data_IF_461020763600
#
_entry.id   IF_461020763600
#
_cell.length_a   1.000
_cell.length_b   1.000
_cell.length_c   1.000
_cell.angle_alpha   90.00
_cell.angle_beta   90.00
_cell.angle_gamma   90.00
#
_symmetry.space_group_name_H-M   'P 1'
#
loop_
_entity.id
_entity.type
_entity.pdbx_description
1 polymer ?
#
# COMPACT_ATOMS: atom_id res chain seq x y z
N UNK A 1 14.75 -5.98 10.79
CA UNK A 1 13.29 -6.84 9.91
C UNK A 1 13.03 -6.28 9.28
N UNK A 2 12.62 -5.03 8.64
CA UNK A 2 12.04 -4.68 6.96
C UNK A 2 13.21 -3.76 6.52
N UNK A 3 14.31 -3.80 6.86
CA UNK A 3 15.34 -3.10 6.26
C UNK A 3 15.69 -3.36 4.52
N UNK A 4 15.80 -3.91 4.58
CA UNK A 4 15.68 -4.75 2.77
C UNK A 4 14.22 -4.58 1.81
N UNK A 5 13.81 -4.31 2.71
CA UNK A 5 12.22 -4.00 2.42
C UNK A 5 11.80 -3.23 1.31
N UNK A 6 11.30 -2.50 0.24
CA UNK A 6 10.82 -1.50 -0.63
C UNK A 6 9.55 -1.39 -0.90
N UNK A 7 9.19 -0.29 -0.38
CA UNK A 7 7.71 0.26 -0.12
C UNK A 7 7.44 1.58 -0.78
N UNK A 8 6.25 1.34 -1.81
CA UNK A 8 5.89 2.60 -2.45
C UNK A 8 4.69 3.07 -1.71
N UNK A 9 4.78 4.60 -1.44
CA UNK A 9 3.24 5.05 -0.86
C UNK A 9 3.02 6.09 -2.03
N UNK A 10 1.61 6.08 -1.90
CA UNK A 10 0.78 6.46 -2.67
C UNK A 10 -0.72 7.35 -2.02
N UNK A 11 -0.31 8.28 -2.21
CA UNK A 11 -1.19 9.20 -1.81
C UNK A 11 -1.20 10.69 -2.09
N UNK A 12 -1.76 11.75 -2.55
CA UNK A 12 -2.57 12.82 -3.05
C UNK A 12 -1.69 13.73 -2.09
N UNK A 13 -2.01 13.75 -0.89
CA UNK A 13 -1.79 14.37 0.42
C UNK A 13 -0.37 14.08 0.40
N UNK A 14 0.43 15.38 0.20
CA UNK A 14 2.42 14.93 1.11
C UNK A 14 2.22 14.81 2.15
N UNK A 15 1.21 15.45 3.18
CA UNK A 15 1.18 15.07 4.90
C UNK A 15 1.01 13.62 5.43
N UNK A 16 -0.31 13.38 4.64
CA UNK A 16 -0.64 11.72 5.14
C UNK A 16 0.24 11.10 4.62
N UNK A 17 1.30 11.04 3.56
CA UNK A 17 2.59 9.99 3.17
C UNK A 17 3.76 10.90 3.88
N UNK A 18 3.78 11.99 4.30
CA UNK A 18 4.74 12.08 5.37
C UNK A 18 4.31 10.94 6.84
N UNK A 19 3.09 10.83 6.97
CA UNK A 19 2.66 9.92 8.37
C UNK A 19 3.36 8.71 8.35
N UNK A 20 3.13 8.14 7.14
CA UNK A 20 3.04 6.46 6.92
C UNK A 20 4.96 6.91 6.70
N UNK A 21 4.93 7.60 6.22
CA UNK A 21 6.76 7.56 5.97
C UNK A 21 7.59 7.54 7.48
N UNK A 22 6.68 8.01 8.26
CA UNK A 22 7.82 8.30 10.02
C UNK A 22 7.56 7.00 10.26
N UNK A 23 6.01 6.10 10.05
CA UNK A 23 5.72 4.77 11.01
C UNK A 23 6.41 3.87 10.19
N UNK A 24 6.80 3.91 8.88
CA UNK A 24 7.75 2.51 8.15
C UNK A 24 9.38 3.01 8.81
N UNK A 25 9.48 4.31 8.84
CA UNK A 25 10.84 4.42 9.27
C UNK A 25 11.13 4.16 10.23
N UNK A 26 10.27 4.08 11.44
CA UNK A 26 10.02 3.33 13.36
C UNK A 26 10.58 2.14 13.30
N UNK A 27 10.16 1.18 11.60
CA UNK A 27 9.81 0.33 11.94
C UNK A 27 11.00 -0.47 11.32
N UNK A 28 12.12 0.09 10.31
CA UNK A 28 13.32 0.23 10.30
C UNK A 28 13.41 0.13 8.43
N UNK A 29 12.12 0.84 8.10
CA UNK A 29 12.21 0.58 6.50
C UNK A 29 13.25 1.32 5.99
N UNK A 30 13.69 1.02 5.02
CA UNK A 30 15.18 2.14 4.52
C UNK A 30 14.83 2.46 2.97
N UNK A 31 13.78 1.80 2.48
CA UNK A 31 13.90 2.17 0.75
C UNK A 31 11.99 2.30 0.86
N UNK A 32 11.73 3.89 0.51
CA UNK A 32 10.59 4.38 0.37
C UNK A 32 10.58 5.14 -0.27
N UNK A 33 9.46 5.19 -1.62
CA UNK A 33 9.32 5.79 -2.52
C UNK A 33 8.04 6.54 -2.27
N UNK A 34 7.63 7.32 -3.24
CA UNK A 34 6.29 8.18 -2.89
C UNK A 34 6.19 8.20 -4.51
N UNK A 35 4.43 8.31 -4.55
CA UNK A 35 4.11 8.74 -5.54
C UNK A 35 2.90 9.81 -5.37
N UNK A 36 2.31 10.49 -5.91
CA UNK A 36 1.13 11.68 -5.41
C UNK A 36 -0.17 10.92 -6.22
N UNK A 37 -0.28 10.11 -6.66
CA UNK A 37 -1.32 9.61 -7.81
C UNK A 37 -0.97 7.86 -8.50
N UNK A 38 -2.34 7.63 -9.05
CA UNK A 38 -1.92 6.03 -9.51
C UNK A 38 -1.27 6.13 -10.77
N UNK A 39 -1.17 7.05 -11.48
CA UNK A 39 -0.57 7.20 -12.40
C UNK A 39 1.16 7.00 -12.61
N UNK A 40 1.14 7.83 -11.50
CA UNK A 40 2.50 8.37 -11.05
C UNK A 40 3.23 6.54 -10.37
N UNK A 41 2.21 6.04 -9.74
CA UNK A 41 2.84 5.34 -9.18
C UNK A 41 3.32 3.66 -10.25
N UNK A 42 2.18 3.83 -11.36
CA UNK A 42 2.39 2.81 -12.68
C UNK A 42 3.71 2.82 -12.89
N UNK A 43 4.02 4.35 -12.89
CA UNK A 43 5.33 4.65 -13.55
C UNK A 43 6.67 4.36 -12.41
N UNK A 44 6.17 4.72 -11.63
CA UNK A 44 7.47 4.31 -10.88
C UNK A 44 8.13 2.70 -10.56
N UNK A 45 6.21 1.74 -10.50
CA UNK A 45 7.07 0.58 -10.62
C UNK A 45 7.00 -0.24 -12.17
N UNK A 46 7.33 0.86 -12.80
CA UNK A 46 8.00 0.11 -14.23
C UNK A 46 9.10 0.34 -13.97
N UNK A 47 10.03 1.14 -13.12
CA UNK A 47 11.47 1.26 -13.20
C UNK A 47 12.03 0.47 -12.27
N UNK A 48 11.11 -0.07 -10.78
CA UNK A 48 11.40 0.23 -9.68
C UNK A 48 10.92 -1.16 -8.52
N UNK A 49 11.39 -2.12 -8.16
CA UNK A 49 11.15 -3.26 -8.17
C UNK A 49 10.65 -3.47 -6.59
N UNK A 50 9.00 -3.10 -5.69
CA UNK A 50 8.45 -2.60 -4.47
C UNK A 50 8.57 -4.30 -3.92
N UNK A 51 8.22 -3.98 -2.45
CA UNK A 51 7.87 -5.51 -1.66
C UNK A 51 6.39 -5.08 -1.60
N UNK A 52 6.11 -4.14 -1.63
CA UNK A 52 4.32 -3.53 -0.51
C UNK A 52 3.79 -2.51 -1.57
N UNK A 53 3.03 -2.09 -1.69
CA UNK A 53 2.43 -0.85 -2.34
C UNK A 53 1.05 -0.39 -1.18
N UNK A 54 1.29 0.68 -0.40
CA UNK A 54 0.28 1.13 0.95
C UNK A 54 -0.42 2.34 -0.49
N UNK A 55 -1.36 2.01 -0.66
CA UNK A 55 -2.03 3.65 -1.64
C UNK A 55 -4.09 4.20 -0.77
N UNK A 56 -3.82 5.24 -0.48
CA UNK A 56 -5.03 5.81 -0.49
C UNK A 56 -6.19 5.32 -1.45
N UNK A 57 -6.97 5.27 -1.01
CA UNK A 57 -8.44 4.75 -1.80
C UNK A 57 -8.80 5.89 -2.57
N UNK A 58 -9.01 7.32 -1.96
CA UNK A 58 -9.36 7.98 -2.80
C UNK A 58 -7.95 9.21 -3.32
N UNK A 59 -8.02 9.41 -4.64
CA UNK A 59 -7.06 10.30 -5.16
C UNK A 59 -7.47 10.58 -6.28
N UNK A 60 -6.84 11.96 -6.99
CA UNK A 60 -7.20 11.87 -8.26
C UNK A 60 -7.03 10.98 -8.96
N UNK A 61 -7.44 11.10 -10.84
CA UNK A 61 -6.94 10.50 -11.85
C UNK A 61 -7.11 9.18 -12.08
N UNK A 62 -6.14 8.04 -10.78
CA UNK A 62 -6.44 6.95 -10.82
C UNK A 62 -6.55 7.04 -9.36
N UNK A 63 -7.69 6.42 -8.75
CA UNK A 63 -7.98 6.13 -6.97
C UNK A 63 -7.29 4.59 -7.12
N UNK A 64 -6.90 4.69 -5.67
CA UNK A 64 -6.80 3.37 -5.24
C UNK A 64 -7.47 1.85 -6.01
N UNK A 65 -8.72 1.79 -5.95
CA UNK A 65 -9.23 0.88 -6.09
C UNK A 65 -8.70 0.63 -8.31
N UNK A 66 -8.69 1.90 -8.26
CA UNK A 66 -8.08 1.87 -10.28
C UNK A 66 -7.04 1.13 -9.87
N UNK A 67 -6.08 1.70 -9.20
CA UNK A 67 -4.31 1.40 -9.22
C UNK A 67 -4.62 -0.58 -9.09
N UNK A 68 -5.04 -0.59 -8.41
CA UNK A 68 -5.21 -1.89 -7.51
C UNK A 68 -5.28 -2.83 -8.77
N UNK A 69 -6.47 -2.54 -9.69
CA UNK A 69 -6.80 -3.76 -10.28
C UNK A 69 -5.68 -3.50 -11.70
N UNK A 70 -5.22 -2.16 -11.99
CA UNK A 70 -4.09 -1.73 -12.94
C UNK A 70 -2.72 -2.91 -12.34
N UNK A 71 -2.63 -3.17 -11.07
CA UNK A 71 -1.63 -3.99 -10.61
C UNK A 71 -1.86 -5.39 -10.85
N UNK A 72 -3.25 -5.63 -10.71
CA UNK A 72 -3.34 -7.25 -10.69
C UNK A 72 -3.73 -7.60 -12.13
N UNK A 73 -3.67 -6.35 -13.30
CA UNK A 73 -3.50 -6.89 -14.82
C UNK A 73 -2.53 -7.61 -15.70
N UNK A 74 -1.62 -6.76 -14.24
CA UNK A 74 0.06 -6.81 -15.31
C UNK A 74 0.82 -8.05 -14.68
N UNK A 75 1.45 -9.22 -15.25
CA UNK A 75 1.90 -9.70 -14.67
C UNK A 75 2.98 -9.68 -13.85
N UNK A 76 3.88 -8.65 -14.30
CA UNK A 76 5.07 -7.94 -13.23
C UNK A 76 4.87 -7.40 -12.08
N UNK A 77 3.50 -6.70 -11.74
CA UNK A 77 2.78 -6.39 -10.36
C UNK A 77 1.64 -7.45 -9.58
N UNK A 78 1.03 -8.16 -10.29
CA UNK A 78 0.16 -8.69 -9.43
C UNK A 78 0.33 -9.39 -8.41
N UNK A 79 1.47 -9.67 -7.92
CA UNK A 79 1.83 -10.56 -6.81
C UNK A 79 2.16 -9.43 -6.05
N UNK A 80 2.51 -8.54 -6.15
CA UNK A 80 2.91 -7.48 -5.06
C UNK A 80 2.16 -6.89 -3.79
N UNK A 81 1.87 -7.22 -2.35
CA UNK A 81 1.11 -6.97 -1.87
C UNK A 81 0.55 -5.70 -1.92
N UNK A 82 -0.73 -5.33 -1.82
CA UNK A 82 -1.17 -4.07 -1.52
C UNK A 82 -2.25 -4.09 0.01
N UNK A 83 -2.24 -2.67 0.36
CA UNK A 83 -2.82 -2.44 1.24
C UNK A 83 -3.34 -0.72 1.29
N UNK A 84 -4.50 -1.29 1.47
CA UNK A 84 -5.57 0.35 1.01
C UNK A 84 -5.53 0.74 2.30
N UNK A 85 -5.37 1.94 1.78
CA UNK A 85 -6.01 2.92 3.32
C UNK A 85 -7.00 3.86 2.97
N UNK A 86 -7.97 4.26 3.77
CA UNK A 86 -9.34 4.69 3.19
C UNK A 86 -9.92 5.12 4.64
N UNK A 87 -10.42 6.40 4.61
CA UNK A 87 -11.50 7.23 6.09
C UNK A 87 -12.63 6.25 6.08
N UNK A 88 -13.05 5.28 4.74
CA UNK A 88 -14.16 4.71 5.33
C UNK A 88 -14.32 3.26 6.03
N UNK A 89 -15.38 2.99 7.03
CA UNK A 89 -15.56 1.96 7.58
C UNK A 89 -16.52 1.28 7.05
N UNK A 90 -17.27 2.24 6.33
CA UNK A 90 -18.62 1.18 5.38
C UNK A 90 -18.56 -0.20 5.49
N UNK A 91 -19.35 -0.93 5.79
CA UNK A 91 -19.25 -2.46 5.45
C UNK A 91 -18.86 -2.71 4.12
N UNK A 92 -20.09 -1.95 3.04
CA UNK A 92 -20.19 -1.93 1.78
C UNK A 92 -19.21 -1.67 1.32
N UNK A 93 -18.59 -0.28 1.53
CA UNK A 93 -17.05 0.30 0.54
C UNK A 93 -16.12 -0.79 0.76
N UNK A 94 -15.66 -1.62 2.21
CA UNK A 94 -15.09 -2.42 2.34
C UNK A 94 -15.02 -3.83 1.65
N UNK A 95 -16.62 -4.00 1.27
CA UNK A 95 -16.70 -5.49 0.65
C UNK A 95 -16.80 -5.27 -1.16
N UNK A 96 -16.76 -3.92 -1.48
CA UNK A 96 -16.51 -3.50 -3.04
C UNK A 96 -14.87 -3.82 -3.18
N UNK A 97 -14.19 -3.48 -1.84
CA UNK A 97 -12.92 -3.34 -2.28
C UNK A 97 -12.22 -5.22 -2.52
N UNK A 98 -13.04 -5.74 -0.65
CA UNK A 98 -12.64 -7.39 -1.33
C UNK A 98 -13.23 -7.92 -2.56
N UNK A 99 -14.38 -7.78 -2.81
CA UNK A 99 -15.00 -8.31 -4.20
C UNK A 99 -13.68 -8.35 -5.25
N UNK A 100 -13.01 -6.94 -5.39
CA UNK A 100 -11.91 -6.80 -6.24
C UNK A 100 -10.76 -7.48 -6.15
N UNK A 101 -10.63 -8.14 -4.39
CA UNK A 101 -9.48 -8.84 -4.23
C UNK A 101 -8.09 -8.48 -3.40
N UNK A 102 -8.92 -7.09 -2.46
CA UNK A 102 -7.72 -6.20 -2.20
C UNK A 102 -8.44 -7.02 -0.63
N UNK A 103 -7.42 -7.28 0.05
CA UNK A 103 -6.85 -8.61 1.31
C UNK A 103 -6.86 -7.44 2.47
N UNK A 104 -6.17 -6.14 2.01
CA UNK A 104 -5.37 -5.61 3.48
C UNK A 104 -5.81 -4.16 3.62
N UNK A 105 -6.77 -3.75 4.44
CA UNK A 105 -6.78 -2.29 4.38
C UNK A 105 -6.53 -1.73 6.13
N UNK A 106 -6.79 -0.67 5.82
CA UNK A 106 -6.36 0.33 6.95
C UNK A 106 -7.04 1.60 7.44
N UNK A 107 -8.26 1.61 8.20
CA UNK A 107 -9.11 2.70 7.99
C UNK A 107 -8.51 3.92 8.81
N UNK A 108 -8.19 5.28 7.93
CA UNK A 108 -8.26 6.55 9.21
C UNK A 108 -9.05 7.39 10.18
N UNK A 109 -8.69 7.67 10.85
CA UNK A 109 -7.27 7.47 11.55
C UNK A 109 -6.68 6.26 12.06
N UNK A 110 -5.86 5.83 11.88
CA UNK A 110 -4.96 4.53 12.22
C UNK A 110 -3.93 5.18 13.64
N UNK A 111 -3.52 4.23 14.74
CA UNK A 111 -2.64 4.40 15.36
C UNK A 111 -1.06 3.91 15.55
N UNK A 112 -0.10 3.93 15.37
CA UNK A 112 1.42 3.62 15.67
C UNK A 112 0.89 1.72 15.20
N UNK A 113 0.10 1.40 16.32
CA UNK A 113 0.05 -0.34 16.51
C UNK A 113 -0.52 -0.66 15.66
N UNK A 114 -1.64 -0.32 15.11
CA UNK A 114 -2.20 -1.04 14.31
C UNK A 114 -1.98 -0.92 12.90
N UNK A 115 -0.98 0.11 12.51
CA UNK A 115 -0.31 0.07 11.33
C UNK A 115 1.09 -0.93 11.74
N UNK A 116 1.80 -0.88 12.77
CA UNK A 116 2.79 -1.54 12.65
C UNK A 116 2.19 -3.32 12.41
N UNK A 117 1.08 -3.74 13.05
CA UNK A 117 0.62 -5.13 13.38
C UNK A 117 0.42 -5.18 11.97
N UNK A 118 -0.44 -4.35 10.60
CA UNK A 118 -0.86 -4.61 9.18
C UNK A 118 0.78 -4.53 8.49
N UNK A 119 1.93 -3.99 8.76
CA UNK A 119 2.68 -3.83 7.93
C UNK A 119 3.78 -5.87 8.29
N UNK A 120 3.76 -6.21 9.47
CA UNK A 120 4.10 -7.19 9.79
C UNK A 120 3.11 -8.70 9.34
N UNK A 121 1.85 -8.18 9.72
CA UNK A 121 0.80 -8.82 8.94
C UNK A 121 1.29 -9.33 6.97
N UNK A 122 1.57 -8.15 6.85
CA UNK A 122 1.55 -8.76 5.18
C UNK A 122 2.68 -9.09 4.63
N UNK A 123 4.13 -8.30 4.97
CA UNK A 123 5.39 -8.47 4.75
C UNK A 123 6.22 -10.14 5.59
N UNK A 124 5.68 -9.89 6.78
CA UNK A 124 6.41 -11.24 7.15
C UNK A 124 5.40 -12.54 6.67
N UNK A 125 4.14 -12.40 6.41
CA UNK A 125 3.39 -13.53 5.43
C UNK A 125 4.02 -14.06 4.25
N UNK A 126 4.51 -12.80 3.42
CA UNK A 126 4.82 -12.75 2.10
C UNK A 126 6.24 -13.70 2.58
N UNK A 127 7.17 -13.67 3.08
CA UNK A 127 8.09 -13.78 3.54
C UNK A 127 8.06 -15.11 3.45
N UNK A 128 7.42 -15.31 4.96
CA UNK A 128 7.38 -17.34 4.57
C UNK A 128 6.75 -18.10 3.75
N UNK A 129 6.05 -17.18 3.06
CA UNK A 129 5.23 -17.96 1.43
C UNK A 129 6.79 -17.96 -0.01
N UNK A 130 7.81 -17.33 0.44
CA UNK A 130 8.65 -17.58 -0.63
C UNK A 130 9.82 -18.52 0.15
N UNK A 131 9.54 -18.97 1.41
CA UNK A 131 10.21 -19.61 1.98
C UNK A 131 9.79 -21.04 2.10
#
# INVERSE_FOLDING_TARGET
>A
MFSNSSILIVDDDPFARGIIKHHLNRLGVRYISEAGDGTQAIETLRTARMDLVIADRYMPKMNGLELFCHLQANPNTQDIPFIMITMEDCEIKIKDAQELGIKHYLVKPFGADMFDSKIKQVLLTTQEDIA
#
